data_IF_222542754709
#
_entry.id   IF_222542754709
#
_cell.length_a   1.000
_cell.length_b   1.000
_cell.length_c   1.000
_cell.angle_alpha   90.00
_cell.angle_beta   90.00
_cell.angle_gamma   90.00
#
_symmetry.space_group_name_H-M   'P 1'
#
loop_
_entity.id
_entity.type
_entity.pdbx_description
1 polymer ?
#
# COMPACT_ATOMS: atom_id res chain seq x y z
N UNK A 1 6.05 18.82 -15.89
CA UNK A 1 5.84 19.37 -17.21
C UNK A 1 4.23 19.97 -16.81
N UNK A 2 3.31 18.81 -17.29
CA UNK A 2 1.96 19.22 -16.86
C UNK A 2 0.97 19.63 -15.89
N UNK A 3 2.17 19.05 -14.48
CA UNK A 3 1.39 19.57 -12.99
C UNK A 3 2.31 20.99 -12.36
N UNK A 4 3.37 20.65 -12.95
CA UNK A 4 4.01 22.63 -12.83
C UNK A 4 3.07 23.66 -13.80
N UNK A 5 2.93 23.05 -14.90
CA UNK A 5 1.83 24.57 -15.55
C UNK A 5 0.71 24.88 -15.05
N UNK A 6 0.20 23.95 -14.11
CA UNK A 6 -1.43 23.69 -13.56
C UNK A 6 -1.21 24.87 -11.86
N UNK A 7 0.26 24.67 -11.62
CA UNK A 7 0.13 25.18 -10.61
C UNK A 7 0.87 26.86 -10.83
N UNK A 8 1.55 26.56 -11.76
CA UNK A 8 2.13 28.33 -11.94
C UNK A 8 0.78 28.96 -12.37
N UNK A 9 -0.09 28.10 -12.91
CA UNK A 9 -1.32 29.08 -13.47
C UNK A 9 -2.10 29.42 -12.25
N UNK A 10 -2.36 28.19 -11.38
CA UNK A 10 -2.86 28.55 -10.03
C UNK A 10 -2.30 29.87 -8.94
N UNK A 11 -0.85 29.66 -9.29
CA UNK A 11 -0.67 30.94 -8.50
C UNK A 11 -0.45 32.29 -9.35
N UNK A 12 -0.40 32.37 -10.67
CA UNK A 12 -0.48 33.39 -11.40
C UNK A 12 -2.34 33.70 -11.74
N UNK A 13 -2.91 33.01 -12.18
CA UNK A 13 -4.03 33.48 -12.71
C UNK A 13 -5.24 34.05 -11.48
N UNK A 14 -5.04 33.20 -10.58
CA UNK A 14 -6.01 32.96 -8.77
C UNK A 14 -5.32 33.48 -7.33
N UNK A 15 -3.85 34.03 -8.25
CA UNK A 15 -3.48 34.79 -6.70
C UNK A 15 -3.13 33.95 -5.81
N UNK A 16 -3.02 32.62 -6.13
CA UNK A 16 -2.96 32.02 -4.93
C UNK A 16 -1.48 30.83 -4.56
N UNK A 17 -0.90 31.58 -2.92
CA UNK A 17 0.40 31.09 -2.55
C UNK A 17 0.15 29.67 -2.32
N UNK A 18 0.54 28.71 -3.43
CA UNK A 18 0.79 27.30 -2.77
C UNK A 18 2.30 26.89 -2.62
N UNK A 19 2.50 26.18 -1.57
CA UNK A 19 3.70 25.47 -1.53
C UNK A 19 3.27 23.86 -1.91
N UNK A 20 4.48 23.44 -2.63
CA UNK A 20 4.23 22.43 -3.89
C UNK A 20 5.27 21.54 -3.35
N UNK A 21 4.97 20.29 -2.38
CA UNK A 21 6.39 19.37 -2.22
C UNK A 21 6.01 18.30 -3.80
N UNK A 22 7.13 17.56 -3.59
CA UNK A 22 7.67 16.42 -4.54
C UNK A 22 6.24 15.78 -4.44
N UNK A 23 6.10 14.90 -5.88
CA UNK A 23 4.92 14.16 -6.60
C UNK A 23 5.23 12.73 -5.29
N UNK A 24 4.09 12.52 -4.54
CA UNK A 24 4.23 11.30 -3.86
C UNK A 24 3.90 10.01 -4.25
N UNK A 25 4.36 8.96 -3.91
CA UNK A 25 4.00 7.59 -4.53
C UNK A 25 3.20 6.63 -3.35
N UNK A 26 2.02 6.59 -4.12
CA UNK A 26 1.00 5.81 -3.14
C UNK A 26 1.41 4.38 -2.93
N UNK A 27 2.46 4.58 -2.10
CA UNK A 27 2.77 2.95 -1.59
C UNK A 27 1.69 1.90 -0.71
N UNK A 28 1.97 0.78 -0.63
CA UNK A 28 1.11 -0.16 0.53
C UNK A 28 1.47 -0.87 1.11
N UNK A 29 1.15 -1.49 2.31
CA UNK A 29 1.97 -2.38 3.15
C UNK A 29 0.74 -3.66 3.00
N UNK A 30 1.50 -4.76 3.15
CA UNK A 30 1.24 -6.30 3.17
C UNK A 30 1.81 -7.03 4.06
N UNK A 31 1.32 -7.89 4.33
CA UNK A 31 1.79 -9.13 5.72
C UNK A 31 2.59 -10.52 4.64
N UNK A 32 2.99 -10.68 5.59
CA UNK A 32 4.09 -12.57 4.30
C UNK A 32 3.66 -13.98 5.18
N UNK A 33 3.30 -13.38 6.23
CA UNK A 33 2.79 -14.67 7.44
C UNK A 33 1.35 -15.08 7.86
N UNK A 34 1.65 -15.99 7.72
CA UNK A 34 0.19 -16.45 8.76
C UNK A 34 0.99 -15.97 10.47
N UNK A 35 0.07 -15.82 11.00
CA UNK A 35 0.38 -15.24 12.45
C UNK A 35 -1.30 -15.29 13.31
N UNK A 36 -0.70 -16.44 14.31
CA UNK A 36 -1.88 -16.39 15.08
C UNK A 36 -2.28 -14.91 16.62
N UNK A 37 -2.95 -14.71 16.91
CA UNK A 37 -3.46 -13.58 17.68
C UNK A 37 -4.62 -14.42 18.77
N UNK A 38 -4.50 -13.50 20.17
CA UNK A 38 -5.10 -13.56 21.39
C UNK A 38 -5.06 -12.67 21.90
N UNK A 39 -5.82 -11.27 21.29
CA UNK A 39 -5.52 -10.33 22.55
C UNK A 39 -6.87 -10.00 23.39
N UNK A 40 -6.83 -9.63 24.31
CA UNK A 40 -7.81 -9.39 25.99
C UNK A 40 -7.51 -8.14 25.59
N UNK A 41 -8.80 -6.79 25.44
CA UNK A 41 -8.88 -5.71 26.01
C UNK A 41 -9.68 -5.72 26.96
N UNK A 42 -9.29 -5.10 28.17
CA UNK A 42 -9.77 -5.29 29.73
C UNK A 42 -9.68 -3.61 30.09
N UNK A 43 -10.37 -2.77 30.03
CA UNK A 43 -10.22 -1.30 30.61
C UNK A 43 -11.11 -1.37 31.92
N UNK A 44 -10.85 -0.66 33.16
CA UNK A 44 -11.83 -0.19 33.76
C UNK A 44 -11.54 1.39 34.23
N UNK A 45 -12.20 1.92 33.45
CA UNK A 45 -12.29 3.53 34.09
C UNK A 45 -13.60 3.95 35.20
N UNK A 46 -13.62 3.94 36.10
CA UNK A 46 -14.62 4.47 37.31
C UNK A 46 -15.85 4.45 36.65
N UNK A 47 -16.64 3.48 36.57
CA UNK A 47 -17.38 2.99 35.78
C UNK A 47 -17.83 1.51 35.24
N UNK A 48 -19.27 1.55 34.51
CA UNK A 48 -18.96 -0.11 33.43
C UNK A 48 -17.38 -0.16 33.07
N UNK A 49 -16.96 -1.55 32.78
CA UNK A 49 -15.96 -2.11 32.22
C UNK A 49 -16.17 -2.24 31.30
N UNK A 50 -14.63 -2.25 30.42
CA UNK A 50 -14.50 -2.75 28.88
C UNK A 50 -14.27 -4.24 28.75
N UNK A 51 -14.69 -4.85 28.73
CA UNK A 51 -13.87 -6.78 28.13
C UNK A 51 -14.38 -7.37 26.17
N UNK A 52 -13.24 -7.58 25.84
CA UNK A 52 -13.36 -7.90 24.82
C UNK A 52 -12.42 -8.70 24.88
N UNK A 53 -12.52 -9.83 24.18
CA UNK A 53 -11.90 -11.24 24.06
C UNK A 53 -11.35 -11.45 22.40
N UNK A 54 -10.22 -11.30 21.61
CA UNK A 54 -10.28 -11.72 20.13
C UNK A 54 -9.34 -12.82 19.91
N UNK A 55 -9.38 -14.25 19.22
CA UNK A 55 -8.29 -14.90 18.90
C UNK A 55 -8.61 -15.23 18.04
N UNK A 56 -7.52 -15.90 16.91
CA UNK A 56 -7.58 -16.09 15.55
C UNK A 56 -6.22 -16.28 15.16
N UNK A 57 -6.46 -15.87 13.94
CA UNK A 57 -5.09 -15.85 13.10
C UNK A 57 -5.32 -14.34 12.09
N UNK A 58 -4.59 -14.09 11.40
CA UNK A 58 -4.22 -13.19 10.26
C UNK A 58 -3.28 -14.00 9.35
N UNK A 59 -3.47 -13.81 8.18
CA UNK A 59 -2.11 -14.01 7.10
C UNK A 59 -2.78 -13.20 5.54
N UNK A 60 -2.07 -13.87 4.60
CA UNK A 60 -1.35 -13.34 3.14
C UNK A 60 -2.52 -13.34 2.86
N UNK A 61 -4.23 -12.85 1.84
CA UNK A 61 -4.58 -13.04 1.04
C UNK A 61 -5.15 -11.74 -0.38
N UNK A 62 -4.68 -12.71 -1.13
CA UNK A 62 -4.25 -12.06 -2.87
C UNK A 62 -6.24 -11.66 -3.10
N UNK A 63 -6.87 -12.52 -2.70
CA UNK A 63 -8.08 -12.07 -3.89
C UNK A 63 -9.05 -11.13 -3.65
N UNK A 64 -9.00 -10.58 -2.34
CA UNK A 64 -8.81 -8.83 -1.82
C UNK A 64 -7.96 -7.74 -1.02
N UNK A 65 -8.24 -7.03 -1.17
CA UNK A 65 -6.96 -5.98 -0.11
C UNK A 65 -7.41 -6.05 1.52
N UNK A 66 -8.91 -6.33 1.83
CA UNK A 66 -9.65 -6.60 3.11
C UNK A 66 -10.46 -7.92 3.23
N UNK A 67 -10.09 -9.26 3.78
CA UNK A 67 -11.30 -9.99 3.89
C UNK A 67 -11.51 -10.41 6.03
N UNK A 68 -12.57 -10.55 6.23
CA UNK A 68 -12.86 -11.07 7.49
C UNK A 68 -13.54 -12.12 7.37
N UNK A 69 -13.13 -13.37 8.34
CA UNK A 69 -13.77 -14.49 7.90
C UNK A 69 -14.37 -14.78 9.98
N UNK A 70 -15.41 -15.15 10.44
CA UNK A 70 -15.91 -15.90 11.68
C UNK A 70 -15.81 -16.58 11.69
N UNK A 71 -14.96 -17.86 12.36
CA UNK A 71 -15.25 -19.56 12.75
C UNK A 71 -15.56 -19.52 14.23
N UNK A 72 -16.00 -18.42 14.84
CA UNK A 72 -16.41 -18.77 16.31
C UNK A 72 -17.74 -19.71 16.45
N UNK A 73 -17.42 -20.48 16.92
CA UNK A 73 -18.43 -21.89 17.63
C UNK A 73 -18.81 -21.58 19.04
N UNK A 74 -20.11 -21.59 19.00
CA UNK A 74 -20.79 -21.92 20.69
C UNK A 74 -20.97 -20.57 21.12
N UNK A 75 -20.61 -19.75 20.43
CA UNK A 75 -21.21 -18.06 21.23
C UNK A 75 -20.55 -17.61 22.16
N UNK A 76 -18.88 -18.06 22.00
CA UNK A 76 -17.64 -17.16 22.88
C UNK A 76 -17.64 -15.89 22.25
N UNK A 77 -17.98 -15.65 21.56
CA UNK A 77 -18.22 -14.24 21.09
C UNK A 77 -19.58 -13.97 20.76
N UNK A 78 -20.57 -13.21 21.42
CA UNK A 78 -21.97 -12.89 20.81
C UNK A 78 -22.22 -12.63 19.17
N UNK A 79 -22.80 -13.19 18.28
CA UNK A 79 -23.46 -12.86 17.23
C UNK A 79 -23.07 -11.42 16.86
N UNK A 80 -23.89 -10.57 17.92
CA UNK A 80 -23.86 -9.52 17.38
C UNK A 80 -22.70 -8.30 17.48
N UNK A 81 -21.51 -8.59 18.13
CA UNK A 81 -20.37 -8.07 18.45
C UNK A 81 -19.22 -8.60 17.35
N UNK A 82 -19.91 -9.81 16.25
CA UNK A 82 -19.02 -9.73 15.52
C UNK A 82 -18.66 -9.03 13.93
N UNK A 83 -19.77 -8.29 13.87
CA UNK A 83 -19.32 -6.88 13.18
C UNK A 83 -18.64 -6.00 13.95
N UNK A 84 -18.78 -5.88 14.52
CA UNK A 84 -17.63 -5.18 15.75
C UNK A 84 -16.37 -5.33 15.64
N UNK A 85 -15.91 -6.75 15.36
CA UNK A 85 -14.51 -7.34 15.43
C UNK A 85 -13.91 -6.22 14.00
N UNK A 86 -14.99 -7.27 13.11
CA UNK A 86 -14.32 -6.65 11.82
C UNK A 86 -14.42 -5.25 11.47
N UNK A 87 -15.35 -4.15 11.96
CA UNK A 87 -15.08 -3.02 11.70
C UNK A 87 -13.73 -2.28 12.57
N UNK A 88 -13.44 -3.21 13.71
CA UNK A 88 -12.04 -2.95 14.13
C UNK A 88 -10.91 -3.12 13.66
N UNK A 89 -10.66 -4.46 13.17
CA UNK A 89 -10.06 -4.56 11.76
C UNK A 89 -9.81 -3.62 10.68
N UNK A 90 -11.05 -3.10 10.17
CA UNK A 90 -11.00 -2.94 9.07
C UNK A 90 -10.87 -1.37 9.01
N UNK A 91 -10.81 -0.62 10.72
CA UNK A 91 -10.28 0.16 11.01
C UNK A 91 -8.50 0.94 10.68
N UNK A 92 -7.82 -0.64 11.02
CA UNK A 92 -6.54 -0.68 11.12
C UNK A 92 -5.66 -0.57 9.47
N UNK A 93 -7.02 -0.68 9.15
CA UNK A 93 -5.97 -0.87 7.34
C UNK A 93 -6.05 0.43 6.61
N UNK A 94 -6.65 1.33 6.91
CA UNK A 94 -6.04 3.25 6.19
C UNK A 94 -4.72 3.23 6.51
N UNK A 95 -4.08 3.10 7.42
CA UNK A 95 -2.81 3.00 8.50
C UNK A 95 -2.53 1.74 8.51
N UNK A 96 -1.54 1.32 8.38
CA UNK A 96 -0.37 0.99 8.26
C UNK A 96 0.80 1.14 9.71
N UNK A 97 1.75 0.33 10.34
CA UNK A 97 3.00 0.55 11.19
C UNK A 97 3.93 0.54 10.56
N UNK A 98 4.38 0.08 9.96
CA UNK A 98 6.14 -0.07 8.71
C UNK A 98 5.84 1.39 8.24
N UNK A 99 5.35 2.21 7.60
CA UNK A 99 5.40 3.32 6.88
C UNK A 99 4.12 4.37 6.85
N UNK A 100 2.85 3.95 7.58
CA UNK A 100 1.80 4.33 7.92
C UNK A 100 1.23 4.25 6.34
N UNK A 101 1.63 4.12 5.22
CA UNK A 101 0.68 3.64 4.56
C UNK A 101 -0.76 2.37 4.41
N UNK A 102 -1.84 2.61 3.50
CA UNK A 102 -2.98 1.47 4.10
C UNK A 102 -2.35 -0.18 3.57
N UNK A 103 -2.85 -0.55 4.02
CA UNK A 103 -2.67 -2.24 4.32
C UNK A 103 -3.60 -2.82 3.32
N UNK A 104 -2.97 -3.61 2.28
CA UNK A 104 -3.92 -4.67 1.93
C UNK A 104 -3.40 -5.93 1.71
N UNK A 105 -4.39 -7.09 0.93
CA UNK A 105 -3.54 -8.29 1.07
C UNK A 105 -3.82 -9.27 2.22
N UNK A 106 -4.84 -9.04 3.18
CA UNK A 106 -4.81 -9.93 4.26
C UNK A 106 -6.15 -9.96 4.58
N UNK A 107 -6.43 -11.05 5.07
CA UNK A 107 -7.29 -11.80 6.11
C UNK A 107 -7.29 -12.17 7.34
N UNK A 108 -8.04 -11.40 7.94
CA UNK A 108 -8.19 -11.88 9.53
C UNK A 108 -9.24 -13.02 9.91
N UNK A 109 -9.23 -13.97 10.18
CA UNK A 109 -10.39 -14.85 10.93
C UNK A 109 -10.17 -14.87 12.60
N UNK A 110 -11.82 -15.03 13.31
CA UNK A 110 -11.42 -14.84 14.63
C UNK A 110 -12.11 -16.50 14.87
N UNK A 111 -11.33 -17.20 15.56
CA UNK A 111 -11.97 -18.87 15.49
C UNK A 111 -12.14 -19.05 17.33
N UNK A 112 -11.60 -17.93 18.37
CA UNK A 112 -11.88 -18.05 19.40
C UNK A 112 -12.03 -16.84 20.42
N UNK A 113 -12.20 -16.37 21.39
CA UNK A 113 -12.93 -15.69 21.80
C UNK A 113 -13.26 -15.15 23.29
N UNK A 114 -13.66 -14.25 23.96
CA UNK A 114 -14.81 -13.85 25.03
C UNK A 114 -15.30 -13.05 25.33
N UNK A 115 -16.77 -13.32 25.82
CA UNK A 115 -17.44 -11.90 26.60
C UNK A 115 -17.29 -11.86 27.82
N UNK A 116 -18.06 -10.65 28.35
CA UNK A 116 -18.50 -10.62 29.67
C UNK A 116 -19.76 -10.23 29.90
N UNK A 117 -20.67 -10.33 30.60
CA UNK A 117 -22.50 -9.81 30.69
C UNK A 117 -22.72 -9.01 30.31
N UNK A 118 -21.54 -7.77 31.53
CA UNK A 118 -22.06 -6.67 31.76
C UNK A 118 -20.69 -5.44 31.15
N UNK A 119 -19.89 -6.03 30.88
CA UNK A 119 -18.35 -5.30 30.07
C UNK A 119 -18.06 -5.21 28.96
N UNK A 120 -18.88 -6.17 28.17
CA UNK A 120 -18.51 -6.15 26.84
C UNK A 120 -19.80 -5.72 26.21
N UNK A 121 -19.16 -4.61 25.00
CA UNK A 121 -19.55 -3.59 23.99
C UNK A 121 -19.04 -3.80 22.95
N UNK A 122 -19.94 -3.18 21.83
CA UNK A 122 -19.72 -2.65 20.61
C UNK A 122 -17.50 -2.22 20.69
N UNK A 123 -17.62 -1.02 21.43
CA UNK A 123 -16.41 -0.55 21.48
C UNK A 123 -15.36 -1.37 22.05
N UNK A 124 -15.69 -2.24 23.04
CA UNK A 124 -14.88 -3.15 23.61
C UNK A 124 -14.26 -3.75 22.46
N UNK A 125 -15.10 -4.87 21.94
CA UNK A 125 -15.10 -5.51 20.84
C UNK A 125 -13.87 -5.21 19.74
N UNK A 126 -14.22 -3.70 19.11
CA UNK A 126 -13.71 -3.31 18.32
C UNK A 126 -11.99 -2.49 18.65
N UNK A 127 -12.02 -2.26 20.07
CA UNK A 127 -10.40 -2.35 20.80
C UNK A 127 -9.94 -3.37 20.85
N UNK A 128 -10.20 -4.61 21.03
CA UNK A 128 -9.83 -5.75 21.04
C UNK A 128 -9.55 -6.36 19.77
N UNK A 129 -9.93 -5.92 18.64
CA UNK A 129 -9.61 -6.19 17.55
C UNK A 129 -8.38 -5.81 16.76
N UNK A 130 -8.28 -3.78 17.36
CA UNK A 130 -7.83 -3.03 16.84
C UNK A 130 -6.24 -3.63 17.66
N UNK A 131 -6.34 -3.84 18.98
CA UNK A 131 -5.33 -4.26 19.39
C UNK A 131 -4.02 -5.94 19.20
N UNK A 132 -5.83 -6.66 19.02
CA UNK A 132 -5.31 -7.94 17.96
C UNK A 132 -4.08 -7.82 17.21
N UNK A 133 -4.52 -6.53 16.13
CA UNK A 133 -3.79 -6.38 15.32
C UNK A 133 -2.47 -5.97 15.33
N UNK A 134 -2.49 -4.90 16.50
CA UNK A 134 -1.08 -4.29 16.75
C UNK A 134 -0.26 -5.09 17.53
N UNK A 135 -0.24 -6.51 17.97
CA UNK A 135 0.29 -7.34 18.28
C UNK A 135 0.89 -8.31 17.34
N UNK A 136 -0.28 -8.77 16.15
CA UNK A 136 0.49 -9.75 14.92
C UNK A 136 1.01 -9.01 14.27
N UNK A 137 0.68 -7.56 13.96
CA UNK A 137 1.45 -6.91 12.53
C UNK A 137 2.57 -6.97 12.28
N UNK A 138 3.41 -6.73 13.58
CA UNK A 138 4.79 -7.48 13.08
C UNK A 138 5.47 -8.30 13.26
N UNK A 139 4.46 -8.97 13.95
CA UNK A 139 5.26 -10.53 13.54
C UNK A 139 4.62 -11.70 12.36
N UNK A 140 3.92 -10.72 11.61
CA UNK A 140 3.59 -11.20 10.37
C UNK A 140 4.46 -10.50 9.37
N UNK A 141 5.82 -10.19 9.85
CA UNK A 141 6.84 -9.92 8.68
C UNK A 141 6.16 -8.94 7.91
N UNK A 142 5.41 -8.01 8.07
CA UNK A 142 5.16 -6.63 6.99
C UNK A 142 6.13 -6.32 5.76
N UNK A 143 5.76 -6.07 4.51
CA UNK A 143 6.44 -5.52 3.50
C UNK A 143 5.78 -4.53 3.01
N UNK A 144 6.16 -3.45 2.17
CA UNK A 144 6.32 -2.43 1.55
C UNK A 144 5.79 -2.84 0.30
N UNK A 145 4.95 -2.77 -0.77
CA UNK A 145 4.64 -2.45 -1.96
C UNK A 145 4.54 -0.88 -2.83
N UNK A 146 5.14 -1.38 -4.04
CA UNK A 146 5.06 0.16 -4.87
C UNK A 146 4.58 -0.41 -5.90
N UNK A 147 3.61 0.80 -6.15
CA UNK A 147 3.13 0.78 -7.67
C UNK A 147 3.87 0.20 -9.04
N UNK A 148 3.60 -0.78 -9.93
CA UNK A 148 4.65 -0.90 -11.43
C UNK A 148 3.38 -0.19 -12.46
N UNK A 149 4.06 0.33 -12.87
CA UNK A 149 3.50 0.85 -14.07
C UNK A 149 4.10 -0.15 -15.43
N UNK A 150 2.86 -0.71 -16.20
CA UNK A 150 3.09 -1.06 -17.82
C UNK A 150 3.12 0.36 -18.48
N UNK A 151 4.75 0.47 -19.09
CA UNK A 151 5.18 1.45 -19.79
C UNK A 151 5.00 0.68 -20.94
N UNK A 152 4.64 1.37 -22.57
CA UNK A 152 4.54 1.22 -23.63
C UNK A 152 5.94 2.40 -24.04
N UNK A 153 6.80 2.35 -24.75
CA UNK A 153 7.33 3.34 -25.65
C UNK A 153 7.80 2.97 -27.56
N UNK A 154 7.32 3.76 -27.82
CA UNK A 154 7.40 3.95 -29.06
C UNK A 154 8.67 4.87 -29.77
N UNK A 155 9.00 4.91 -30.63
CA UNK A 155 10.06 5.48 -31.79
C UNK A 155 11.11 4.73 -32.34
N UNK A 156 11.65 5.75 -33.41
CA UNK A 156 12.66 5.34 -34.33
C UNK A 156 13.14 3.74 -34.40
N UNK A 157 13.19 3.10 -34.88
CA UNK A 157 14.30 1.90 -34.80
C UNK A 157 16.17 2.07 -34.57
N UNK A 158 16.02 3.33 -34.79
CA UNK A 158 17.54 3.85 -34.90
C UNK A 158 18.02 4.26 -33.07
N UNK A 159 16.58 4.10 -32.71
CA UNK A 159 16.78 4.57 -30.70
C UNK A 159 16.16 3.54 -30.18
N UNK A 160 15.86 2.37 -30.45
CA UNK A 160 15.99 1.04 -29.83
C UNK A 160 16.30 0.74 -28.29
N UNK A 161 18.03 0.61 -28.72
CA UNK A 161 19.02 0.39 -28.00
C UNK A 161 19.29 1.36 -26.77
N UNK A 162 18.45 2.86 -27.24
CA UNK A 162 18.52 4.23 -26.02
C UNK A 162 17.34 3.73 -25.50
N UNK A 163 16.35 3.44 -25.86
CA UNK A 163 15.05 3.60 -25.13
C UNK A 163 14.96 1.94 -24.11
N UNK A 164 15.70 0.88 -24.46
CA UNK A 164 15.61 -0.05 -23.48
C UNK A 164 17.00 0.47 -22.54
N UNK A 165 17.74 0.98 -22.92
CA UNK A 165 18.97 1.55 -22.02
C UNK A 165 18.11 2.25 -20.75
N UNK A 166 17.38 3.59 -21.25
CA UNK A 166 17.11 4.14 -20.16
C UNK A 166 15.79 3.40 -19.34
N UNK A 167 14.76 2.63 -19.77
CA UNK A 167 13.95 1.88 -19.18
C UNK A 167 14.97 1.02 -18.25
N UNK A 168 15.73 0.28 -18.89
CA UNK A 168 17.06 -0.82 -17.42
C UNK A 168 17.58 0.00 -16.02
N UNK A 169 18.02 1.17 -17.07
CA UNK A 169 18.51 2.26 -15.86
C UNK A 169 17.29 2.75 -14.44
N UNK A 170 16.15 2.61 -14.85
CA UNK A 170 14.50 2.88 -13.99
C UNK A 170 14.37 1.51 -13.41
N UNK A 171 15.28 0.08 -13.50
CA UNK A 171 14.76 -1.09 -13.14
C UNK A 171 13.43 -1.27 -13.57
N UNK A 172 13.66 -1.42 -14.44
CA UNK A 172 12.40 -1.37 -15.65
C UNK A 172 12.71 -2.91 -16.15
N UNK A 173 11.55 -3.88 -16.06
CA UNK A 173 11.72 -5.15 -16.29
C UNK A 173 11.41 -5.17 -18.30
N UNK A 174 11.88 -5.39 -19.19
CA UNK A 174 11.16 -5.41 -20.64
C UNK A 174 10.40 -6.30 -21.22
N UNK A 175 9.28 -7.17 -20.95
CA UNK A 175 8.10 -7.54 -21.08
C UNK A 175 8.33 -8.12 -22.79
N UNK A 176 8.13 -6.90 -23.65
CA UNK A 176 8.27 -7.10 -24.99
C UNK A 176 8.47 -6.17 -26.08
N UNK A 177 9.54 -6.52 -27.28
CA UNK A 177 9.78 -5.33 -27.98
C UNK A 177 9.96 -6.00 -29.64
N UNK A 178 8.93 -5.10 -30.44
CA UNK A 178 8.77 -5.50 -31.82
C UNK A 178 9.24 -4.52 -32.55
N UNK A 179 9.53 -4.55 -33.56
CA UNK A 179 9.86 -3.84 -34.81
C UNK A 179 9.27 -4.08 -36.15
N UNK A 180 8.49 -2.43 -36.24
CA UNK A 180 7.92 -2.79 -38.04
C UNK A 180 7.88 -1.39 -38.70
N UNK A 181 7.94 -1.60 -39.69
CA UNK A 181 8.34 -0.67 -40.50
C UNK A 181 9.20 0.56 -40.49
N UNK A 182 10.13 0.23 -39.87
CA UNK A 182 11.29 1.53 -39.43
C UNK A 182 10.88 2.03 -37.84
N UNK A 183 9.54 1.67 -37.19
CA UNK A 183 9.30 1.95 -35.84
C UNK A 183 10.08 0.85 -34.77
N UNK A 184 10.16 1.58 -33.69
CA UNK A 184 10.44 -0.13 -32.78
C UNK A 184 9.35 0.10 -31.35
N UNK A 185 8.52 -0.60 -30.82
CA UNK A 185 7.82 -0.31 -29.79
C UNK A 185 8.59 -1.50 -28.97
N UNK A 186 8.46 -0.80 -27.34
CA UNK A 186 9.14 -1.60 -26.49
C UNK A 186 8.37 -1.46 -25.07
N UNK A 187 7.57 -2.66 -24.76
CA UNK A 187 6.95 -2.69 -23.47
C UNK A 187 7.93 -2.96 -22.43
N UNK A 188 7.64 -2.97 -21.33
CA UNK A 188 8.22 -2.91 -19.90
C UNK A 188 7.06 -2.61 -18.76
N UNK A 189 7.80 -2.94 -17.69
CA UNK A 189 7.07 -3.08 -16.61
C UNK A 189 8.37 -1.84 -15.44
N UNK A 190 7.89 -0.70 -15.05
CA UNK A 190 8.78 -0.53 -14.47
C UNK A 190 7.98 0.39 -13.28
N UNK A 191 8.58 0.74 -11.97
CA UNK A 191 8.52 1.21 -10.37
C UNK A 191 7.78 2.38 -10.69
N UNK A 192 6.53 2.76 -10.01
CA UNK A 192 6.50 4.63 -10.46
C UNK A 192 7.21 5.58 -9.84
N UNK A 193 8.02 4.91 -9.04
CA UNK A 193 8.87 5.77 -8.43
C UNK A 193 10.57 6.18 -9.01
N UNK A 194 10.18 5.23 -9.55
CA UNK A 194 11.40 5.28 -10.69
C UNK A 194 10.58 6.07 -12.57
N UNK A 195 9.44 6.65 -12.24
CA UNK A 195 8.81 7.14 -13.73
C UNK A 195 9.00 8.66 -13.72
N UNK A 196 9.25 9.76 -12.52
CA UNK A 196 9.57 11.06 -12.23
C UNK A 196 10.17 11.24 -13.35
N UNK A 197 9.97 12.26 -14.17
CA UNK A 197 11.36 13.04 -14.98
C UNK A 197 11.28 12.12 -16.03
N UNK A 198 10.67 11.03 -16.44
CA UNK A 198 11.08 10.46 -17.51
C UNK A 198 10.63 10.50 -19.18
N UNK A 199 9.68 11.48 -19.23
CA UNK A 199 9.39 12.38 -20.32
C UNK A 199 11.00 12.94 -20.95
N UNK A 200 11.37 14.01 -20.09
CA UNK A 200 12.77 14.24 -20.16
C UNK A 200 13.59 13.77 -20.80
N UNK A 201 14.29 12.34 -20.22
CA UNK A 201 15.16 11.52 -20.32
C UNK A 201 14.59 11.08 -21.49
N UNK A 202 13.48 10.38 -21.98
CA UNK A 202 13.50 9.96 -22.99
C UNK A 202 13.37 10.36 -24.62
N UNK A 203 12.61 12.17 -24.04
CA UNK A 203 13.01 12.82 -25.42
C UNK A 203 14.46 13.25 -25.97
N UNK A 204 15.49 13.44 -24.82
CA UNK A 204 17.21 13.62 -25.09
C UNK A 204 17.19 12.69 -25.56
N UNK A 205 17.00 10.99 -25.17
CA UNK A 205 18.20 10.14 -25.51
C UNK A 205 17.31 9.67 -27.10
N UNK A 206 15.94 10.09 -27.67
CA UNK A 206 15.67 10.02 -29.25
C UNK A 206 15.62 11.40 -30.18
N UNK A 207 15.96 12.39 -29.33
CA UNK A 207 16.15 13.46 -30.47
C UNK A 207 14.94 13.79 -30.54
N UNK A 208 13.77 13.24 -29.64
CA UNK A 208 12.38 13.91 -29.12
C UNK A 208 11.48 13.34 -29.88
N UNK A 209 12.00 12.00 -31.01
CA UNK A 209 11.22 11.35 -31.89
C UNK A 209 10.66 10.78 -30.85
N UNK A 210 10.63 9.84 -29.70
CA UNK A 210 10.09 8.57 -29.26
C UNK A 210 8.71 9.25 -28.35
N UNK A 211 8.23 8.47 -27.88
CA UNK A 211 6.82 8.99 -27.19
C UNK A 211 6.70 7.42 -25.99
N UNK A 212 5.99 7.87 -25.05
CA UNK A 212 5.58 7.11 -23.98
C UNK A 212 4.07 6.96 -23.19
N UNK A 213 4.07 6.14 -23.52
CA UNK A 213 2.80 6.04 -22.28
C UNK A 213 2.85 4.89 -21.25
N UNK A 214 1.92 4.99 -20.37
CA UNK A 214 2.15 3.73 -19.06
C UNK A 214 0.58 4.09 -18.11
N UNK A 215 0.61 3.07 -17.93
CA UNK A 215 -1.01 2.22 -17.06
C UNK A 215 -0.48 1.79 -15.75
N UNK A 216 -1.25 1.92 -14.73
CA UNK A 216 -0.97 1.34 -13.70
C UNK A 216 -1.03 -0.57 -13.69
N UNK A 217 -0.33 -1.32 -13.73
CA UNK A 217 -0.31 -2.55 -13.99
C UNK A 217 -0.69 -3.47 -12.53
N UNK A 218 0.07 -3.22 -11.38
CA UNK A 218 -0.36 -4.10 -10.37
C UNK A 218 0.93 -3.25 -9.04
N UNK A 219 0.60 -3.86 -8.25
CA UNK A 219 1.53 -3.93 -6.68
C UNK A 219 2.13 -4.68 -6.97
N UNK A 220 3.94 -4.68 -6.15
CA UNK A 220 4.84 -5.05 -6.20
C UNK A 220 5.78 -5.05 -4.79
N UNK A 221 6.86 -5.71 -4.49
CA UNK A 221 7.44 -5.94 -3.28
C UNK A 221 8.61 -5.05 -3.57
N UNK A 222 8.85 -3.73 -2.48
CA UNK A 222 9.90 -2.66 -2.94
C UNK A 222 11.15 -3.99 -2.36
N UNK A 223 12.50 -3.74 -3.39
CA UNK A 223 14.00 -3.83 -3.16
C UNK A 223 14.01 -3.48 -1.71
N UNK A 224 14.82 -4.28 -1.01
CA UNK A 224 15.14 -3.88 0.15
C UNK A 224 16.06 -2.72 0.84
N UNK A 225 16.86 -2.28 0.06
CA UNK A 225 17.49 -0.66 -0.22
C UNK A 225 16.57 -0.09 0.18
N UNK A 226 15.73 0.08 -0.78
CA UNK A 226 14.35 1.20 -1.00
C UNK A 226 13.10 1.16 0.21
N UNK A 227 12.92 -0.12 0.87
CA UNK A 227 12.23 -0.36 1.60
C UNK A 227 13.06 0.41 3.25
N UNK A 228 13.88 0.11 3.31
CA UNK A 228 15.24 0.52 4.79
C UNK A 228 15.06 1.73 4.56
N UNK A 229 15.02 2.60 2.79
CA UNK A 229 14.94 4.30 3.30
C UNK A 229 13.78 4.74 3.69
N UNK A 230 12.65 3.88 3.08
CA UNK A 230 11.17 4.36 3.21
C UNK A 230 11.17 4.92 4.55
N UNK A 231 11.43 3.22 5.67
CA UNK A 231 11.30 3.50 7.05
C UNK A 231 11.74 4.15 7.58
N UNK A 232 12.91 5.03 7.97
CA UNK A 232 14.38 5.61 7.94
C UNK A 232 13.26 7.08 7.72
N UNK A 233 13.15 7.65 6.44
CA UNK A 233 11.76 8.58 6.44
C UNK A 233 10.91 8.90 7.46
N UNK A 234 10.05 7.74 7.35
CA UNK A 234 8.67 7.56 8.50
C UNK A 234 9.12 7.94 9.40
N UNK A 235 10.21 7.01 9.53
CA UNK A 235 10.99 6.94 11.76
C UNK A 235 11.36 8.79 12.12
N UNK A 236 11.89 9.29 10.70
CA UNK A 236 11.90 10.89 11.25
C UNK A 236 11.15 11.62 11.24
N UNK A 237 9.97 11.30 10.44
CA UNK A 237 8.53 12.21 10.11
C UNK A 237 8.07 12.24 11.13
N UNK A 238 7.86 10.63 11.83
CA UNK A 238 6.98 10.63 12.83
C UNK A 238 7.53 11.18 14.53
N UNK A 239 9.24 11.56 14.36
CA UNK A 239 9.82 12.30 15.79
C UNK A 239 9.88 13.74 15.28
N UNK A 240 9.62 13.88 14.52
CA UNK A 240 8.87 15.69 14.60
C UNK A 240 7.82 15.97 14.78
#
# INVERSE_FOLDING_TARGET
>A
LHIEIYIERIKREYGVNAQVGPPQVNYREAITRHVDYNYTHKKQTGGSGQYGRVAGFMQPYEEADFNFESQIVGGAIPKEFISSCEKGFKSMMDKGRLIGFPVVNVQFVINDGAAHAVDSSDIAFQEAARGAFREAYDRARPIILEPIMKVGVEGPTEFQGNIIGTLNQRRGIITNSTENLGFSQVEAEVPLSEMFGYSTIIRSATQGKAEFTMEFSRYAQVPQSVSEELKTKYAEKRAK
#
